data_IF_793956752652
#
_entry.id   IF_793956752652
#
_cell.length_a   1.000
_cell.length_b   1.000
_cell.length_c   1.000
_cell.angle_alpha   90.00
_cell.angle_beta   90.00
_cell.angle_gamma   90.00
#
_symmetry.space_group_name_H-M   'P 1'
#
loop_
_entity.id
_entity.type
_entity.pdbx_description
1 polymer ?
#
# COMPACT_ATOMS: atom_id res chain seq x y z
N UNK A 1 -39.56 -5.96 -34.24
CA UNK A 1 -38.84 -5.49 -33.35
C UNK A 1 -37.44 -5.51 -32.70
N UNK A 2 -36.43 -4.92 -32.92
CA UNK A 2 -34.87 -5.14 -32.65
C UNK A 2 -34.66 -4.83 -31.14
N UNK A 3 -33.93 -5.54 -30.33
CA UNK A 3 -33.58 -5.28 -29.20
C UNK A 3 -32.38 -4.23 -28.87
N UNK A 4 -32.50 -3.08 -27.81
CA UNK A 4 -31.68 -2.04 -28.55
C UNK A 4 -30.00 -2.29 -28.13
N UNK A 5 -29.00 -2.17 -28.81
CA UNK A 5 -27.67 -2.38 -28.47
C UNK A 5 -27.22 -2.23 -26.93
N UNK A 6 -26.56 -2.61 -26.08
CA UNK A 6 -25.93 -2.59 -24.70
C UNK A 6 -24.63 -1.34 -24.90
N UNK A 7 -25.06 -0.04 -24.41
CA UNK A 7 -24.00 0.54 -24.66
C UNK A 7 -23.10 0.35 -24.14
N UNK A 8 -21.58 -0.15 -24.68
CA UNK A 8 -20.64 -0.82 -23.75
C UNK A 8 -19.95 0.67 -22.75
N UNK A 9 -20.52 0.10 -21.66
CA UNK A 9 -19.74 1.12 -20.19
C UNK A 9 -18.23 0.79 -20.31
N UNK A 10 -18.31 2.08 -20.37
CA UNK A 10 -16.78 2.36 -20.02
C UNK A 10 -16.24 2.07 -19.03
N UNK A 11 -15.57 1.01 -18.82
CA UNK A 11 -15.30 0.30 -17.13
C UNK A 11 -14.98 1.58 -16.07
N UNK A 12 -15.42 2.04 -15.11
CA UNK A 12 -14.99 3.04 -14.50
C UNK A 12 -13.54 3.21 -14.32
N UNK A 13 -12.45 3.77 -14.53
CA UNK A 13 -11.27 4.17 -14.16
C UNK A 13 -11.28 3.86 -12.46
N UNK A 14 -10.25 2.58 -11.72
CA UNK A 14 -10.09 2.50 -10.81
C UNK A 14 -9.44 3.81 -10.19
N UNK A 15 -10.14 4.88 -9.03
CA UNK A 15 -9.87 6.00 -8.84
C UNK A 15 -9.11 5.55 -7.73
N UNK A 16 -7.53 5.30 -7.66
CA UNK A 16 -6.86 5.18 -6.63
C UNK A 16 -7.22 6.42 -5.83
N UNK A 17 -7.23 5.79 -4.36
CA UNK A 17 -7.21 6.75 -3.04
C UNK A 17 -6.28 6.89 -2.37
N UNK A 18 -5.60 7.98 -1.87
CA UNK A 18 -4.14 8.02 -1.43
C UNK A 18 -4.14 7.91 0.19
N UNK A 19 -3.63 7.86 0.66
CA UNK A 19 -3.17 7.71 2.36
C UNK A 19 -3.32 8.88 2.71
N UNK A 20 -3.19 9.97 2.19
CA UNK A 20 -3.73 11.24 2.86
C UNK A 20 -4.84 11.67 2.54
N UNK A 21 -5.77 11.36 1.36
CA UNK A 21 -7.45 10.66 1.56
C UNK A 21 -7.50 10.32 2.05
N UNK A 22 -7.31 8.89 2.19
CA UNK A 22 -7.80 8.24 3.65
C UNK A 22 -7.49 8.77 5.35
N UNK A 23 -6.75 9.36 4.98
CA UNK A 23 -6.35 9.66 6.87
C UNK A 23 -7.32 10.85 7.32
N UNK A 24 -7.75 11.78 6.35
CA UNK A 24 -8.45 13.04 5.89
C UNK A 24 -9.54 12.51 6.31
N UNK A 25 -10.67 11.18 5.88
CA UNK A 25 -11.66 10.36 5.72
C UNK A 25 -12.27 9.49 7.68
N UNK A 26 -10.55 9.28 7.67
CA UNK A 26 -10.51 8.42 9.06
C UNK A 26 -10.95 9.77 10.07
N UNK A 27 -10.42 10.83 9.85
CA UNK A 27 -10.13 12.30 10.74
C UNK A 27 -11.96 12.99 11.16
N UNK A 28 -11.87 12.88 9.77
CA UNK A 28 -13.57 13.65 9.98
C UNK A 28 -14.63 12.11 10.27
N UNK A 29 -14.29 11.34 9.71
CA UNK A 29 -14.74 9.81 11.19
C UNK A 29 -14.89 9.87 12.43
N UNK A 30 -13.99 9.82 12.44
CA UNK A 30 -13.41 9.54 14.38
C UNK A 30 -13.66 11.02 14.92
N UNK A 31 -14.13 12.07 14.10
CA UNK A 31 -14.97 13.29 14.79
C UNK A 31 -16.49 13.25 14.39
N UNK A 32 -17.46 12.00 14.41
CA UNK A 32 -18.57 11.95 14.19
C UNK A 32 -19.37 12.08 12.99
N UNK A 33 -18.35 11.98 11.67
CA UNK A 33 -19.29 12.68 10.34
C UNK A 33 -19.79 11.04 9.78
N UNK A 34 -21.02 11.75 9.21
CA UNK A 34 -21.72 10.13 8.45
C UNK A 34 -20.98 9.67 7.58
N UNK A 35 -21.14 8.45 7.32
CA UNK A 35 -20.79 8.04 5.90
C UNK A 35 -21.14 8.56 4.78
N UNK A 36 -22.75 8.67 4.66
CA UNK A 36 -23.32 9.55 3.71
C UNK A 36 -22.72 10.74 3.15
N UNK A 37 -22.36 11.51 4.21
CA UNK A 37 -21.83 12.92 4.39
C UNK A 37 -20.80 12.54 3.72
N UNK A 38 -19.51 11.79 4.06
CA UNK A 38 -18.12 11.71 3.71
C UNK A 38 -18.04 11.20 2.29
N UNK A 39 -19.23 10.48 1.81
CA UNK A 39 -19.63 10.09 0.25
C UNK A 39 -19.44 11.20 -0.76
N UNK A 40 -20.32 11.58 0.00
CA UNK A 40 -20.48 13.16 -1.04
C UNK A 40 -19.36 13.96 -0.87
N UNK A 41 -18.52 14.46 0.42
CA UNK A 41 -17.60 15.60 0.66
C UNK A 41 -16.28 14.39 -0.83
N UNK A 42 -16.30 13.74 -0.74
CA UNK A 42 -14.80 12.91 -1.57
C UNK A 42 -15.54 12.35 -2.57
N UNK A 43 -16.61 12.22 -3.33
CA UNK A 43 -17.21 12.01 -4.48
C UNK A 43 -16.81 9.65 -3.91
N UNK A 44 -16.83 9.39 -3.32
CA UNK A 44 -16.78 8.03 -2.97
C UNK A 44 -17.95 7.65 -2.90
N UNK A 45 -18.50 6.09 -2.64
CA UNK A 45 -19.64 5.29 -2.32
C UNK A 45 -19.02 5.06 -0.94
N UNK A 46 -20.54 5.26 -0.35
CA UNK A 46 -20.44 4.77 1.31
C UNK A 46 -20.03 3.58 1.94
N UNK A 47 -20.02 2.89 0.98
CA UNK A 47 -19.21 1.26 1.00
C UNK A 47 -17.47 1.45 1.02
N UNK A 48 -16.93 2.35 -0.04
CA UNK A 48 -15.85 2.80 -0.10
C UNK A 48 -15.13 3.75 1.33
N UNK A 49 -15.72 4.28 2.08
CA UNK A 49 -16.27 5.16 3.35
C UNK A 49 -16.09 3.98 4.62
N UNK A 50 -16.95 3.25 4.27
CA UNK A 50 -16.71 2.02 5.12
C UNK A 50 -15.39 1.20 5.34
N UNK A 51 -14.93 0.65 3.84
CA UNK A 51 -13.79 0.22 3.97
C UNK A 51 -11.92 0.78 4.42
N UNK A 52 -12.68 2.11 3.93
CA UNK A 52 -11.54 2.71 4.88
C UNK A 52 -10.97 3.21 6.16
N UNK A 53 -12.67 3.00 6.79
CA UNK A 53 -12.81 3.05 8.33
C UNK A 53 -12.57 2.07 8.62
N UNK A 54 -12.56 0.74 7.93
CA UNK A 54 -12.05 -0.52 9.11
C UNK A 54 -10.32 -0.25 9.82
N UNK A 55 -10.69 -1.31 10.98
CA UNK A 55 -9.36 -1.21 11.86
C UNK A 55 -8.20 -1.29 10.92
N UNK A 56 -8.15 -2.51 10.65
CA UNK A 56 -7.31 -3.20 9.26
C UNK A 56 -6.47 -1.84 8.23
N UNK A 57 -7.73 -0.90 7.74
CA UNK A 57 -7.38 0.03 7.08
C UNK A 57 -6.61 1.53 7.95
N UNK A 58 -7.45 1.77 8.89
CA UNK A 58 -6.99 2.70 9.66
C UNK A 58 -5.26 2.69 10.34
N UNK A 59 -4.77 1.00 10.78
CA UNK A 59 -3.50 0.99 11.10
C UNK A 59 -2.75 1.30 9.97
N UNK A 60 -2.94 0.98 9.00
CA UNK A 60 -2.06 0.96 7.65
C UNK A 60 -2.03 2.41 7.16
N UNK A 61 -2.87 3.47 7.70
CA UNK A 61 -3.13 4.44 6.57
C UNK A 61 -2.46 5.19 7.33
N UNK A 62 -2.55 4.98 9.14
CA UNK A 62 -1.83 5.93 9.79
C UNK A 62 -0.62 5.58 10.13
N UNK A 63 0.21 4.24 10.39
CA UNK A 63 1.42 4.27 9.88
C UNK A 63 2.11 4.60 8.54
N UNK A 64 1.68 4.49 7.33
CA UNK A 64 2.02 5.00 6.14
C UNK A 64 2.40 6.29 6.06
N UNK A 65 1.54 7.02 6.53
CA UNK A 65 1.62 8.88 6.76
C UNK A 65 2.81 8.82 7.67
N UNK A 66 2.98 8.04 8.57
CA UNK A 66 3.95 8.86 9.58
C UNK A 66 5.31 7.84 8.88
N UNK A 67 5.56 7.04 8.13
CA UNK A 67 6.53 7.11 7.35
C UNK A 67 6.89 7.75 6.09
N UNK A 68 5.63 7.56 5.48
CA UNK A 68 5.93 8.40 4.37
C UNK A 68 5.79 10.31 4.43
N UNK A 69 5.43 10.75 5.31
CA UNK A 69 4.71 12.09 5.08
C UNK A 69 6.39 12.70 5.15
N UNK A 70 6.85 12.45 6.22
CA UNK A 70 8.80 13.26 6.25
C UNK A 70 9.79 12.52 4.85
N UNK A 71 9.13 11.81 4.33
CA UNK A 71 10.62 11.68 3.39
C UNK A 71 9.57 12.64 1.95
N UNK A 72 8.86 12.67 2.07
CA UNK A 72 8.49 13.44 0.72
C UNK A 72 7.87 12.28 -0.54
N UNK A 73 7.55 11.33 -0.11
CA UNK A 73 7.93 9.82 -0.66
C UNK A 73 6.07 9.94 -1.35
N UNK A 74 5.73 9.91 -2.60
CA UNK A 74 4.22 10.09 -3.03
C UNK A 74 3.76 9.05 -2.45
N UNK A 75 2.37 9.41 -1.96
CA UNK A 75 1.44 8.64 -1.18
C UNK A 75 0.23 8.31 -2.08
N UNK A 76 1.19 7.39 -3.17
CA UNK A 76 -0.14 6.95 -3.99
C UNK A 76 0.17 5.04 -3.80
N UNK A 77 0.64 4.79 -2.88
CA UNK A 77 0.15 3.39 -2.74
C UNK A 77 -0.84 2.82 -2.03
N UNK A 78 -1.43 2.34 -2.70
CA UNK A 78 -2.92 2.06 -1.87
C UNK A 78 -2.74 1.04 -1.36
N UNK A 79 -1.76 -0.17 -1.19
CA UNK A 79 -1.57 -0.91 -0.36
C UNK A 79 -0.33 -0.74 0.52
N UNK A 80 -0.11 -0.55 1.90
CA UNK A 80 0.74 -0.59 2.68
C UNK A 80 1.85 -1.84 2.44
N UNK A 81 2.95 -1.74 2.54
CA UNK A 81 4.17 -3.26 2.69
C UNK A 81 4.61 -3.01 3.96
N UNK A 82 4.03 -4.09 5.06
CA UNK A 82 4.76 -4.19 6.15
C UNK A 82 6.31 -3.54 5.83
N UNK A 83 6.51 -2.73 7.34
CA UNK A 83 8.18 -2.41 7.31
C UNK A 83 9.53 -3.42 7.30
N UNK A 84 8.26 -4.83 7.60
CA UNK A 84 9.26 -5.84 7.14
C UNK A 84 9.78 -6.35 5.70
N UNK A 85 9.02 -5.80 4.62
CA UNK A 85 8.93 -5.90 3.33
C UNK A 85 10.01 -4.60 2.75
N UNK A 86 9.82 -3.13 3.14
CA UNK A 86 10.67 -2.30 3.22
C UNK A 86 12.25 -2.74 3.71
N UNK A 87 11.96 -3.27 4.39
CA UNK A 87 13.48 -3.33 5.50
C UNK A 87 14.07 -4.57 4.24
N UNK A 88 13.44 -5.75 3.88
CA UNK A 88 13.92 -6.43 2.70
C UNK A 88 14.19 -5.80 1.46
N UNK A 89 13.31 -5.10 0.57
CA UNK A 89 13.72 -4.05 -0.33
C UNK A 89 14.80 -3.16 -0.13
N UNK A 90 15.27 -2.88 1.50
CA UNK A 90 16.42 -2.40 0.79
C UNK A 90 17.98 -3.15 1.17
N UNK A 91 17.71 -4.11 2.42
CA UNK A 91 19.07 -4.90 2.77
C UNK A 91 19.16 -5.77 1.35
N UNK A 92 17.66 -6.20 0.40
CA UNK A 92 18.16 -6.77 -0.88
C UNK A 92 18.70 -6.20 -1.60
N UNK A 93 18.35 -4.84 -2.20
CA UNK A 93 19.10 -3.49 -3.04
C UNK A 93 20.84 -3.03 -2.69
N UNK A 94 20.87 -3.43 -1.28
CA UNK A 94 22.55 -3.17 -0.97
C UNK A 94 22.73 -4.74 -1.35
N UNK A 95 22.44 -5.44 -1.33
CA UNK A 95 23.15 -6.94 -1.04
C UNK A 95 23.35 -6.63 -3.20
N UNK A 96 22.29 -6.66 -4.08
CA UNK A 96 22.25 -6.48 -5.40
C UNK A 96 23.75 -5.19 -5.88
N UNK A 97 23.21 -4.48 -5.28
CA UNK A 97 24.60 -3.03 -5.42
C UNK A 97 26.44 -3.56 -5.31
N UNK A 98 26.21 -4.11 -4.40
CA UNK A 98 27.46 -4.89 -3.52
C UNK A 98 27.81 -6.59 -4.34
N UNK A 99 26.94 -6.76 -4.97
CA UNK A 99 27.26 -7.69 -6.36
C UNK A 99 27.51 -6.98 -7.84
N UNK A 100 26.93 -5.70 -8.14
CA UNK A 100 26.75 -5.19 -9.11
C UNK A 100 28.43 -4.86 -9.97
N UNK A 101 28.84 -5.74 -10.61
CA UNK A 101 30.35 -5.55 -10.62
C UNK A 101 30.91 -6.84 -10.99
N UNK A 102 30.59 -7.47 -9.99
CA UNK A 102 31.26 -9.35 -9.94
C UNK A 102 30.96 -9.90 -10.85
N UNK A 103 31.77 -10.95 -11.31
CA UNK A 103 31.78 -12.13 -12.28
C UNK A 103 30.61 -12.94 -11.74
N UNK A 104 29.28 -12.56 -11.04
CA UNK A 104 27.79 -13.47 -10.14
C UNK A 104 27.07 -13.15 -11.28
N UNK A 105 26.30 -14.14 -11.84
CA UNK A 105 25.13 -13.77 -12.26
C UNK A 105 24.21 -13.80 -11.42
N UNK A 106 23.53 -12.13 -11.49
CA UNK A 106 22.24 -11.93 -10.91
C UNK A 106 21.30 -11.90 -11.57
N UNK A 107 20.92 -13.67 -11.26
CA UNK A 107 19.52 -14.19 -12.23
C UNK A 107 18.39 -14.18 -11.10
N UNK A 108 17.24 -13.58 -11.68
CA UNK A 108 15.97 -13.86 -10.85
C UNK A 108 15.90 -14.57 -9.62
N UNK A 109 16.32 -15.89 -9.87
CA UNK A 109 16.04 -16.98 -9.36
C UNK A 109 17.41 -16.53 -8.30
N UNK A 110 18.72 -16.35 -8.04
CA UNK A 110 19.26 -15.93 -7.04
C UNK A 110 18.88 -14.70 -6.26
N UNK A 111 18.31 -13.33 -6.61
CA UNK A 111 17.39 -12.49 -6.44
C UNK A 111 16.00 -13.32 -5.50
N UNK A 112 15.48 -14.41 -5.91
CA UNK A 112 14.73 -14.26 -5.35
C UNK A 112 14.94 -15.24 -3.54
N UNK A 113 15.89 -16.05 -4.39
CA UNK A 113 16.41 -17.06 -3.26
C UNK A 113 17.35 -16.01 -1.53
N UNK A 114 17.82 -14.91 -2.17
CA UNK A 114 18.37 -14.12 -1.25
C UNK A 114 17.32 -13.26 -0.43
N UNK A 115 15.95 -12.52 -1.05
CA UNK A 115 15.15 -12.42 -0.60
C UNK A 115 14.40 -13.07 0.53
N UNK A 116 14.19 -14.46 0.19
CA UNK A 116 13.98 -15.21 0.92
C UNK A 116 14.28 -15.62 2.13
N UNK A 117 15.89 -15.64 2.21
CA UNK A 117 17.01 -15.64 3.06
C UNK A 117 16.44 -14.54 3.89
N UNK A 118 16.40 -12.95 3.24
CA UNK A 118 16.62 -11.98 4.18
C UNK A 118 15.08 -11.72 4.48
N UNK A 119 13.81 -12.32 4.08
CA UNK A 119 12.51 -12.52 4.73
C UNK A 119 12.70 -13.68 6.32
N UNK A 120 13.34 -14.79 6.03
CA UNK A 120 13.22 -15.37 7.06
C UNK A 120 14.41 -14.85 8.09
N UNK A 121 15.33 -14.14 8.20
CA UNK A 121 15.96 -13.69 9.00
C UNK A 121 15.17 -12.46 9.88
N UNK A 122 14.34 -11.72 9.35
CA UNK A 122 13.37 -10.54 9.40
C UNK A 122 12.35 -10.99 10.36
N UNK A 123 11.63 -12.20 10.51
CA UNK A 123 10.65 -12.87 10.73
C UNK A 123 11.11 -13.64 12.01
N UNK A 124 12.33 -13.95 12.63
CA UNK A 124 13.49 -14.73 13.35
C UNK A 124 12.63 -14.06 14.76
N UNK A 125 12.07 -14.23 15.56
CA UNK A 125 11.80 -13.79 17.12
C UNK A 125 12.70 -13.43 18.10
N UNK A 126 14.64 -14.53 17.34
CA UNK A 126 15.88 -14.62 17.79
C UNK A 126 16.83 -12.94 17.91
N UNK A 127 16.28 -12.08 16.46
CA UNK A 127 16.83 -11.20 15.63
C UNK A 127 15.92 -9.84 15.80
N UNK A 128 15.09 -9.85 17.33
CA UNK A 128 14.01 -8.67 17.44
C UNK A 128 13.84 -7.40 16.80
N UNK A 129 13.56 -7.00 15.72
CA UNK A 129 13.06 -5.55 15.64
C UNK A 129 11.72 -5.70 15.68
N UNK A 130 11.18 -5.62 16.90
CA UNK A 130 9.56 -5.93 16.75
C UNK A 130 9.30 -5.03 18.00
#
# INVERSE_FOLDING_TARGET
>A
MGKPAKNKEVKPKRNRITFETKAKIIKLKDEGKRNSELAKMFGYSTSTIATIYNAKSKAIVQRAVEECVPQGVCVFKTEYRPTVLNDLDTILYEWFKRNEGRKVALTMTALQCKARSIFAILMDPAHGIF
#
